data_IF_202437580444
#
_entry.id   IF_202437580444
#
_cell.length_a   1.000
_cell.length_b   1.000
_cell.length_c   1.000
_cell.angle_alpha   90.00
_cell.angle_beta   90.00
_cell.angle_gamma   90.00
#
_symmetry.space_group_name_H-M   'P 1'
#
loop_
_entity.id
_entity.type
_entity.pdbx_description
1 polymer ?
#
# COMPACT_ATOMS: atom_id res chain seq x y z
N UNK A 1 -13.35 -26.11 16.77
CA UNK A 1 -14.27 -26.22 15.21
C UNK A 1 -14.69 -25.31 15.03
N UNK A 2 -14.01 -24.41 14.37
CA UNK A 2 -14.44 -22.97 13.48
C UNK A 2 -15.51 -22.92 12.53
N UNK A 3 -16.94 -22.55 12.39
CA UNK A 3 -17.28 -22.88 10.79
C UNK A 3 -17.66 -21.60 10.21
N UNK A 4 -17.45 -21.34 9.04
CA UNK A 4 -17.47 -20.46 8.29
C UNK A 4 -18.25 -20.29 7.55
N UNK A 5 -18.39 -19.51 6.91
CA UNK A 5 -20.02 -19.17 5.98
C UNK A 5 -19.72 -18.28 5.10
N UNK A 6 -20.03 -18.94 3.71
CA UNK A 6 -19.35 -18.57 2.34
C UNK A 6 -21.19 -17.88 1.75
N UNK A 7 -20.84 -16.57 1.33
CA UNK A 7 -22.07 -16.09 0.43
C UNK A 7 -21.53 -16.18 -1.10
N UNK A 8 -21.71 -16.36 -1.97
CA UNK A 8 -21.49 -16.46 -3.20
C UNK A 8 -22.35 -15.29 -4.06
N UNK A 9 -21.75 -14.43 -4.68
CA UNK A 9 -22.33 -13.20 -4.78
C UNK A 9 -22.33 -13.11 -6.42
N UNK A 10 -21.84 -13.92 -7.44
CA UNK A 10 -22.33 -14.07 -8.73
C UNK A 10 -22.54 -15.67 -9.28
N UNK A 11 -23.44 -16.37 -10.03
CA UNK A 11 -24.66 -15.59 -9.72
C UNK A 11 -25.54 -15.01 -8.53
N UNK A 12 -26.22 -14.07 -8.57
CA UNK A 12 -27.24 -13.41 -7.41
C UNK A 12 -27.97 -14.67 -6.72
N UNK A 13 -28.16 -15.51 -7.03
CA UNK A 13 -29.01 -16.89 -6.70
C UNK A 13 -28.06 -18.32 -5.68
N UNK A 14 -26.53 -18.11 -5.73
CA UNK A 14 -26.31 -19.09 -5.58
C UNK A 14 -26.37 -19.17 -3.47
N UNK A 15 -26.51 -20.39 -3.49
CA UNK A 15 -26.56 -21.05 -2.05
C UNK A 15 -25.59 -20.69 -1.36
N UNK A 16 -26.05 -19.66 0.22
CA UNK A 16 -24.88 -19.70 1.27
C UNK A 16 -24.59 -21.40 1.76
N UNK A 17 -22.81 -21.65 1.98
CA UNK A 17 -22.22 -22.61 2.27
C UNK A 17 -21.64 -22.50 3.52
N UNK A 18 -22.09 -23.33 4.73
CA UNK A 18 -21.45 -23.52 5.69
C UNK A 18 -20.46 -25.20 5.81
N UNK A 19 -18.72 -24.28 6.00
CA UNK A 19 -17.58 -25.65 6.20
C UNK A 19 -17.05 -24.97 8.07
N UNK A 20 -16.40 -26.31 8.08
CA UNK A 20 -15.23 -25.98 9.08
C UNK A 20 -14.17 -25.48 8.23
N UNK A 21 -13.47 -25.12 9.24
CA UNK A 21 -11.81 -24.14 8.22
C UNK A 21 -11.08 -25.54 8.11
N UNK A 22 -11.10 -26.84 8.77
CA UNK A 22 -10.31 -27.68 8.67
C UNK A 22 -10.06 -28.17 7.53
N UNK A 23 -11.65 -28.41 7.20
CA UNK A 23 -11.97 -28.82 5.86
C UNK A 23 -12.43 -27.93 5.13
N UNK A 24 -11.70 -26.80 4.67
CA UNK A 24 -11.84 -25.69 3.57
C UNK A 24 -10.59 -25.81 2.81
N UNK A 25 -11.12 -26.28 1.62
CA UNK A 25 -10.22 -26.00 0.14
C UNK A 25 -11.60 -25.67 -0.78
N UNK A 26 -10.42 -24.97 -2.21
CA UNK A 26 -11.25 -24.62 -3.33
C UNK A 26 -12.38 -25.58 -3.58
N UNK A 27 -11.63 -26.87 -3.67
CA UNK A 27 -12.55 -28.02 -4.30
C UNK A 27 -13.58 -28.09 -3.41
N UNK A 28 -13.96 -28.07 -2.26
CA UNK A 28 -14.97 -28.12 -1.46
C UNK A 28 -16.10 -27.01 -1.66
N UNK A 29 -15.72 -25.57 -2.47
CA UNK A 29 -16.66 -24.36 -2.23
C UNK A 29 -16.97 -24.48 -3.70
N UNK A 30 -16.68 -25.93 -4.21
CA UNK A 30 -17.00 -26.36 -5.96
C UNK A 30 -16.25 -25.17 -7.42
N UNK A 31 -15.03 -24.55 -6.51
CA UNK A 31 -14.32 -23.73 -7.68
C UNK A 31 -14.11 -24.44 -8.57
N UNK A 32 -14.34 -24.88 -9.62
CA UNK A 32 -13.80 -25.23 -11.43
C UNK A 32 -12.12 -24.85 -11.12
N UNK A 33 -11.43 -25.26 -12.12
CA UNK A 33 -10.08 -25.19 -11.94
C UNK A 33 -9.44 -24.02 -12.77
N UNK A 34 -10.81 -23.91 -13.72
CA UNK A 34 -10.11 -22.44 -15.12
C UNK A 34 -10.89 -21.16 -14.71
N UNK A 35 -11.18 -21.31 -12.99
CA UNK A 35 -11.86 -19.90 -12.39
C UNK A 35 -11.04 -19.96 -11.03
N UNK A 36 -10.82 -18.31 -11.30
CA UNK A 36 -10.11 -17.51 -9.86
C UNK A 36 -11.46 -17.58 -9.15
N UNK A 37 -10.79 -17.92 -7.92
CA UNK A 37 -11.88 -17.32 -6.37
C UNK A 37 -11.46 -16.10 -5.63
N UNK A 38 -12.08 -15.25 -5.85
CA UNK A 38 -12.26 -14.20 -4.81
C UNK A 38 -12.94 -13.96 -3.60
N UNK A 39 -12.37 -13.65 -2.39
CA UNK A 39 -12.91 -13.47 -1.40
C UNK A 39 -12.36 -12.73 -0.73
N UNK A 40 -13.43 -12.39 0.25
CA UNK A 40 -13.65 -11.08 1.03
C UNK A 40 -14.92 -10.80 2.71
N UNK A 41 -14.18 -10.50 3.23
CA UNK A 41 -14.35 -10.91 4.71
C UNK A 41 -16.09 -9.64 4.28
N UNK A 42 -17.42 -10.34 5.21
CA UNK A 42 -18.80 -9.55 5.01
C UNK A 42 -18.74 -8.52 5.62
N UNK A 43 -18.07 -9.02 6.89
CA UNK A 43 -17.80 -8.33 8.20
C UNK A 43 -16.57 -8.38 8.83
N UNK A 44 -16.47 -7.37 10.14
CA UNK A 44 -14.96 -7.00 10.61
C UNK A 44 -13.93 -6.04 10.24
N UNK A 45 -13.01 -5.88 10.83
CA UNK A 45 -11.73 -5.29 10.17
C UNK A 45 -11.50 -4.93 8.60
N UNK A 46 -11.48 -6.28 8.42
CA UNK A 46 -11.42 -6.73 6.95
C UNK A 46 -12.50 -6.59 5.60
N UNK A 47 -13.71 -6.37 6.20
CA UNK A 47 -14.80 -5.99 5.38
C UNK A 47 -14.47 -5.17 4.47
N UNK A 48 -13.64 -3.75 4.83
CA UNK A 48 -13.69 -2.97 4.31
C UNK A 48 -12.71 -2.80 2.94
N UNK A 49 -12.01 -4.08 3.14
CA UNK A 49 -10.62 -4.12 2.24
C UNK A 49 -11.38 -4.77 1.00
N UNK A 50 -9.90 -4.77 -0.40
CA UNK A 50 -10.22 -5.59 -1.63
C UNK A 50 -10.78 -7.09 -1.72
N UNK A 51 -11.15 -7.09 -2.67
CA UNK A 51 -11.53 -8.79 -2.65
C UNK A 51 -9.78 -9.82 -2.83
N UNK A 52 -9.74 -10.43 -1.80
CA UNK A 52 -8.57 -11.66 -2.27
C UNK A 52 -8.59 -12.91 -2.96
N UNK A 53 -7.66 -12.60 -3.80
CA UNK A 53 -7.67 -13.89 -4.65
C UNK A 53 -7.33 -15.11 -4.03
N UNK A 54 -8.10 -16.03 -3.70
CA UNK A 54 -7.40 -17.74 -3.43
C UNK A 54 -6.58 -18.00 -4.78
N UNK A 55 -5.91 -18.38 -4.80
CA UNK A 55 -4.25 -19.34 -5.80
C UNK A 55 -4.80 -20.63 -5.40
N UNK A 56 -5.14 -21.37 -4.29
CA UNK A 56 -4.77 -22.01 -3.49
C UNK A 56 -5.79 -22.89 -2.60
N UNK A 57 -5.62 -23.86 -1.86
CA UNK A 57 -6.21 -23.95 -0.55
C UNK A 57 -5.32 -23.37 0.53
N UNK A 58 -4.34 -23.07 0.64
CA UNK A 58 -3.47 -22.84 1.89
C UNK A 58 -3.38 -20.98 1.93
N UNK A 59 -3.83 -20.72 0.87
CA UNK A 59 -4.12 -19.01 0.65
C UNK A 59 -5.26 -18.92 0.93
N UNK A 60 -6.35 -19.70 0.88
CA UNK A 60 -7.66 -19.84 1.28
C UNK A 60 -7.94 -19.76 2.34
N UNK A 61 -7.34 -20.98 3.26
CA UNK A 61 -7.25 -21.22 4.76
C UNK A 61 -6.32 -19.58 5.24
N UNK A 62 -5.36 -19.47 4.58
CA UNK A 62 -4.74 -17.75 5.10
C UNK A 62 -5.90 -16.74 5.28
N UNK A 63 -6.11 -16.47 4.48
CA UNK A 63 -7.33 -15.79 3.71
C UNK A 63 -8.60 -15.88 5.27
N UNK A 64 -9.10 -16.34 5.05
CA UNK A 64 -10.69 -16.82 6.12
C UNK A 64 -10.20 -17.42 7.92
N UNK A 65 -9.02 -17.98 7.75
CA UNK A 65 -8.46 -18.09 9.65
C UNK A 65 -7.21 -17.46 9.57
N UNK A 66 -7.00 -16.55 9.22
CA UNK A 66 -5.61 -15.85 9.87
C UNK A 66 -5.73 -14.07 9.88
N UNK A 67 -6.03 -14.24 8.43
CA UNK A 67 -5.90 -12.58 7.73
C UNK A 67 -7.27 -11.89 8.23
N UNK A 68 -9.09 -12.35 7.92
CA UNK A 68 -9.76 -12.14 8.69
C UNK A 68 -10.23 -12.79 9.56
N UNK A 69 -9.33 -13.27 10.65
CA UNK A 69 -9.55 -14.11 11.89
C UNK A 69 -10.88 -13.67 12.69
N UNK A 70 -11.39 -12.43 12.42
CA UNK A 70 -12.35 -11.93 13.00
C UNK A 70 -13.49 -11.68 12.43
N UNK A 71 -13.53 -12.27 11.41
CA UNK A 71 -14.79 -12.39 10.33
C UNK A 71 -15.12 -14.24 10.28
N UNK A 72 -16.47 -14.91 10.32
CA UNK A 72 -16.71 -15.55 10.09
C UNK A 72 -17.72 -15.78 8.74
N UNK A 73 -18.08 -14.53 8.08
CA UNK A 73 -18.65 -14.68 7.03
C UNK A 73 -18.43 -14.01 6.03
N UNK A 74 -18.05 -14.69 5.09
CA UNK A 74 -17.49 -14.07 3.27
C UNK A 74 -17.97 -14.25 2.33
N UNK A 75 -17.83 -13.30 1.49
CA UNK A 75 -18.83 -13.30 0.67
C UNK A 75 -17.52 -13.22 -0.84
N UNK A 76 -17.86 -14.74 -1.95
CA UNK A 76 -17.11 -15.07 -2.43
C UNK A 76 -17.33 -14.93 -3.99
N UNK A 77 -16.64 -14.50 -5.00
CA UNK A 77 -16.88 -14.18 -6.29
C UNK A 77 -16.28 -15.47 -7.03
N UNK A 78 -16.69 -15.90 -8.29
CA UNK A 78 -16.28 -16.98 -9.01
C UNK A 78 -15.80 -16.00 -10.71
N UNK A 79 -14.95 -16.40 -10.92
CA UNK A 79 -14.59 -15.63 -12.47
C UNK A 79 -13.95 -16.80 -13.05
N UNK A 80 -13.94 -17.18 -14.22
CA UNK A 80 -12.99 -17.63 -15.16
C UNK A 80 -11.83 -16.71 -15.38
N UNK A 81 -10.74 -17.66 -15.25
CA UNK A 81 -9.18 -17.32 -15.62
C UNK A 81 -9.34 -16.31 -16.77
N UNK A 82 -8.86 -14.85 -17.05
CA UNK A 82 -8.77 -13.96 -17.90
C UNK A 82 -9.78 -12.92 -17.55
N UNK A 83 -10.68 -13.09 -16.60
CA UNK A 83 -11.70 -12.06 -16.61
C UNK A 83 -10.91 -10.85 -15.31
N UNK A 84 -11.26 -10.13 -15.27
CA UNK A 84 -10.86 -8.93 -14.75
C UNK A 84 -11.40 -9.00 -13.11
N UNK A 85 -10.17 -8.40 -12.33
CA UNK A 85 -10.67 -8.55 -10.63
C UNK A 85 -11.95 -7.84 -10.39
N UNK A 86 -12.92 -8.55 -9.52
CA UNK A 86 -13.91 -7.71 -8.85
C UNK A 86 -13.27 -6.32 -8.44
N UNK A 87 -11.84 -6.31 -7.80
CA UNK A 87 -11.41 -4.60 -7.77
C UNK A 87 -11.11 -3.86 -8.59
N UNK A 88 -11.14 -4.27 -9.95
CA UNK A 88 -11.37 -3.62 -11.42
C UNK A 88 -12.61 -2.75 -11.63
N UNK A 89 -12.42 -1.71 -11.42
CA UNK A 89 -13.63 -0.83 -11.41
C UNK A 89 -14.33 -1.62 -12.75
N UNK A 90 -15.48 -1.26 -13.10
CA UNK A 90 -16.50 -1.24 -14.27
C UNK A 90 -15.77 0.01 -15.04
N UNK A 91 -15.19 -1.11 -16.50
CA UNK A 91 -14.64 0.46 -17.09
C UNK A 91 -16.20 1.28 -17.10
N UNK A 92 -16.26 2.17 -16.55
CA UNK A 92 -16.58 3.77 -17.03
C UNK A 92 -15.19 4.28 -17.87
N UNK A 93 -15.46 4.41 -19.54
CA UNK A 93 -14.34 4.56 -20.10
C UNK A 93 -12.85 4.87 -19.96
N UNK A 94 -12.24 4.09 -19.82
CA UNK A 94 -10.95 3.83 -19.31
C UNK A 94 -9.89 6.01 -19.44
N UNK A 95 -9.61 6.20 -18.28
CA UNK A 95 -8.71 6.91 -18.31
C UNK A 95 -7.39 6.17 -17.89
N UNK A 96 -6.21 5.91 -18.35
CA UNK A 96 -5.47 5.17 -18.15
C UNK A 96 -4.42 6.05 -18.09
N UNK A 97 -3.18 6.00 -16.60
CA UNK A 97 -1.94 6.69 -16.78
C UNK A 97 -0.83 5.04 -16.98
N UNK A 98 -0.08 4.81 -18.13
CA UNK A 98 0.52 4.17 -17.66
C UNK A 98 1.72 5.60 -17.18
N UNK A 99 2.67 4.10 -16.34
CA UNK A 99 4.23 5.09 -16.07
C UNK A 99 5.15 3.68 -16.40
N UNK A 100 5.91 3.78 -17.73
CA UNK A 100 7.00 2.92 -17.86
C UNK A 100 8.02 3.39 -17.55
N UNK A 101 8.91 2.31 -16.56
CA UNK A 101 10.37 2.58 -15.74
C UNK A 101 11.64 2.06 -16.93
N UNK A 102 12.17 3.24 -16.84
CA UNK A 102 13.23 3.18 -17.45
C UNK A 102 14.18 4.13 -16.19
N UNK A 103 15.69 3.89 -16.03
CA UNK A 103 15.99 4.78 -15.10
C UNK A 103 16.55 6.22 -15.38
N UNK A 104 16.72 7.33 -14.43
CA UNK A 104 16.68 8.29 -14.49
C UNK A 104 15.36 9.43 -15.32
N UNK A 105 14.38 9.56 -13.96
CA UNK A 105 12.91 10.29 -14.34
C UNK A 105 12.68 10.17 -15.60
N UNK A 106 12.97 9.79 -16.59
CA UNK A 106 11.76 9.73 -18.20
C UNK A 106 10.40 9.42 -17.95
N UNK A 107 10.07 10.21 -16.95
CA UNK A 107 8.58 9.44 -16.55
C UNK A 107 7.57 10.78 -17.22
N UNK A 108 7.43 10.39 -18.78
CA UNK A 108 6.41 10.76 -19.49
C UNK A 108 4.86 10.70 -18.82
N UNK A 109 4.49 11.59 -17.96
CA UNK A 109 3.18 11.36 -18.09
C UNK A 109 2.30 11.85 -19.43
N UNK A 110 1.29 10.67 -19.20
CA UNK A 110 0.14 11.07 -20.50
C UNK A 110 -0.89 10.84 -20.20
N UNK A 111 -1.60 12.12 -20.38
CA UNK A 111 -3.47 12.13 -19.92
C UNK A 111 -4.50 12.01 -21.67
N UNK A 112 -5.17 10.82 -21.58
CA UNK A 112 -6.15 10.99 -22.52
C UNK A 112 -7.51 10.83 -22.12
N UNK A 113 -8.28 11.76 -22.92
CA UNK A 113 -9.90 11.81 -22.54
C UNK A 113 -10.50 11.85 -23.94
N UNK A 114 -11.79 11.55 -24.07
CA UNK A 114 -11.99 11.55 -25.13
C UNK A 114 -12.28 12.95 -26.13
N UNK A 115 -11.61 14.15 -25.73
CA UNK A 115 -11.26 14.94 -26.39
C UNK A 115 -9.49 14.70 -27.13
N UNK A 116 -8.69 13.93 -26.38
CA UNK A 116 -7.51 13.90 -27.58
C UNK A 116 -6.61 13.59 -25.98
N UNK A 117 -5.38 13.31 -26.33
CA UNK A 117 -3.70 12.59 -25.55
C UNK A 117 -3.01 13.99 -25.29
N UNK A 118 -2.76 14.26 -24.01
CA UNK A 118 -1.58 15.05 -23.83
C UNK A 118 -0.38 14.40 -23.03
N UNK A 119 0.49 14.43 -23.97
CA UNK A 119 1.95 13.75 -23.26
C UNK A 119 2.76 14.83 -22.68
N UNK A 120 3.37 14.78 -21.54
CA UNK A 120 4.38 15.81 -20.81
C UNK A 120 5.02 15.22 -20.55
N UNK A 121 6.43 15.45 -20.80
CA UNK A 121 7.69 15.21 -20.55
C UNK A 121 7.84 15.65 -18.41
N UNK A 122 7.81 14.47 -17.53
CA UNK A 122 7.83 15.20 -16.21
C UNK A 122 8.79 15.68 -16.10
N UNK A 123 10.35 15.51 -16.45
CA UNK A 123 11.13 15.86 -16.10
C UNK A 123 11.25 17.37 -16.68
N UNK A 124 11.01 17.92 -18.08
CA UNK A 124 10.80 19.03 -17.79
C UNK A 124 9.34 20.12 -17.48
N UNK A 125 8.55 19.12 -17.31
CA UNK A 125 7.41 19.84 -16.90
C UNK A 125 7.64 20.23 -15.10
N UNK A 126 8.15 19.30 -14.69
CA UNK A 126 9.29 19.68 -13.28
C UNK A 126 10.18 20.59 -13.10
N UNK A 127 11.16 20.52 -13.93
CA UNK A 127 11.82 21.57 -14.35
C UNK A 127 11.10 23.05 -14.70
N UNK A 128 10.15 23.22 -15.84
CA UNK A 128 9.89 24.22 -16.33
C UNK A 128 8.79 24.69 -15.13
N UNK A 129 7.83 24.42 -14.14
CA UNK A 129 7.13 24.38 -12.97
C UNK A 129 8.18 25.23 -12.31
N UNK A 130 9.48 24.51 -11.90
CA UNK A 130 10.74 24.93 -10.79
C UNK A 130 11.24 26.60 -11.15
N UNK A 131 11.87 26.31 -12.22
CA UNK A 131 12.11 27.27 -12.95
C UNK A 131 11.49 29.02 -13.44
N UNK A 132 9.96 28.45 -13.23
CA UNK A 132 9.00 29.42 -13.28
C UNK A 132 8.57 29.84 -12.20
N UNK A 133 9.60 30.24 -10.97
CA UNK A 133 9.33 30.90 -9.62
C UNK A 133 7.75 31.83 -9.54
N UNK A 134 6.76 31.90 -10.37
CA UNK A 134 5.59 32.25 -10.38
C UNK A 134 4.65 31.17 -10.03
N UNK A 135 4.72 29.93 -9.64
CA UNK A 135 3.79 29.48 -9.65
C UNK A 135 2.29 30.01 -9.68
N UNK A 136 1.84 31.05 -9.10
CA UNK A 136 0.66 31.26 -9.50
C UNK A 136 0.11 31.90 -10.78
N UNK A 137 0.80 32.53 -11.65
CA UNK A 137 0.85 32.54 -12.91
C UNK A 137 0.77 31.12 -14.03
N UNK A 138 1.47 30.30 -13.54
CA UNK A 138 1.40 28.83 -14.21
C UNK A 138 0.20 28.36 -13.73
N UNK A 139 -0.18 28.24 -12.31
CA UNK A 139 -1.86 27.64 -12.08
C UNK A 139 -2.62 28.50 -12.69
N UNK A 140 -2.69 29.27 -13.17
CA UNK A 140 -3.78 30.27 -13.87
C UNK A 140 -3.79 30.08 -15.43
N UNK A 141 -2.78 29.45 -15.71
CA UNK A 141 -2.21 29.14 -17.44
C UNK A 141 -2.44 28.15 -17.47
N UNK A 142 -2.21 26.96 -16.30
CA UNK A 142 -2.64 25.78 -16.67
C UNK A 142 -4.38 25.46 -16.18
N UNK A 143 -4.81 26.50 -15.34
CA UNK A 143 -6.33 26.23 -15.36
C UNK A 143 -7.03 27.02 -16.25
N UNK A 144 -6.47 27.65 -16.85
CA UNK A 144 -6.97 28.13 -18.81
C UNK A 144 -6.57 27.02 -19.58
N UNK A 145 -5.53 26.48 -19.71
CA UNK A 145 -5.80 25.20 -20.25
C UNK A 145 -6.28 24.03 -20.34
N UNK A 146 -6.92 23.76 -19.16
CA UNK A 146 -7.08 22.23 -18.74
C UNK A 146 -8.57 22.71 -17.98
N UNK A 147 -8.82 24.16 -18.44
CA UNK A 147 -10.60 24.27 -18.33
C UNK A 147 -11.79 23.28 -18.56
N UNK A 148 -11.57 22.62 -19.67
CA UNK A 148 -12.19 21.39 -19.96
C UNK A 148 -12.42 20.09 -19.05
N UNK A 149 -11.23 20.24 -18.22
CA UNK A 149 -10.95 18.86 -18.04
C UNK A 149 -11.00 18.87 -16.70
N UNK A 150 -11.73 19.59 -16.07
CA UNK A 150 -12.06 19.91 -14.56
C UNK A 150 -11.40 18.50 -13.24
N UNK A 151 -11.04 17.60 -13.55
CA UNK A 151 -10.58 16.59 -12.89
C UNK A 151 -9.20 16.69 -12.97
N UNK A 152 -8.63 16.60 -14.41
CA UNK A 152 -7.47 16.96 -14.47
C UNK A 152 -6.53 18.08 -14.26
N UNK A 153 -7.31 19.58 -14.34
CA UNK A 153 -6.90 20.49 -13.25
C UNK A 153 -7.02 20.24 -12.09
N UNK A 154 -7.67 19.77 -10.99
CA UNK A 154 -7.94 19.51 -9.72
C UNK A 154 -6.80 18.85 -9.36
N UNK A 155 -6.41 17.02 -10.23
CA UNK A 155 -5.52 16.64 -9.74
C UNK A 155 -3.84 17.31 -9.69
N UNK A 156 -3.49 18.10 -11.03
CA UNK A 156 -2.57 18.55 -11.37
C UNK A 156 -2.24 19.85 -10.23
N UNK A 157 -3.47 20.71 -9.69
CA UNK A 157 -3.39 22.16 -8.32
C UNK A 157 -3.06 21.00 -7.50
N UNK A 158 -3.68 19.79 -7.17
CA UNK A 158 -2.97 18.33 -5.57
C UNK A 158 -1.57 18.88 -5.62
N UNK A 159 -1.54 18.22 -6.79
CA UNK A 159 -0.11 17.87 -6.59
C UNK A 159 1.11 18.85 -6.99
N UNK A 160 0.86 19.86 -7.59
CA UNK A 160 1.94 21.06 -6.86
C UNK A 160 1.84 21.62 -5.93
N UNK A 161 -0.16 21.69 -5.56
CA UNK A 161 0.39 21.96 -3.97
C UNK A 161 1.35 21.15 -2.83
N UNK A 162 0.86 19.41 -2.81
CA UNK A 162 1.54 18.98 -2.14
C UNK A 162 3.43 19.01 -2.66
N UNK A 163 3.97 19.19 -3.79
CA UNK A 163 5.30 19.05 -4.04
C UNK A 163 5.88 20.38 -3.47
N UNK A 164 4.98 21.43 -3.04
CA UNK A 164 5.33 22.99 -2.85
C UNK A 164 5.29 22.47 -0.99
N UNK A 165 4.72 21.63 -0.80
CA UNK A 165 4.28 21.97 0.93
C UNK A 165 4.74 20.98 1.89
N UNK A 166 5.37 19.79 0.68
CA UNK A 166 6.04 18.61 1.18
C UNK A 166 7.37 19.03 1.63
N UNK A 167 8.31 19.90 1.69
CA UNK A 167 9.23 19.76 2.23
C UNK A 167 9.06 20.14 3.34
N UNK A 168 7.97 21.58 3.52
CA UNK A 168 8.05 21.73 5.09
C UNK A 168 7.20 20.95 6.31
N UNK A 169 5.94 20.19 5.59
CA UNK A 169 5.99 18.68 6.18
C UNK A 169 6.98 17.92 6.94
N UNK A 170 7.40 17.80 5.96
CA UNK A 170 9.04 16.95 6.55
C UNK A 170 10.02 17.46 7.57
N UNK A 171 10.46 18.66 6.86
CA UNK A 171 11.02 19.09 8.07
C UNK A 171 10.38 19.53 9.38
N UNK A 172 8.86 19.59 9.43
CA UNK A 172 8.32 19.32 10.60
C UNK A 172 8.00 18.30 11.39
N UNK A 173 8.04 17.10 10.64
CA UNK A 173 8.02 15.77 10.96
C UNK A 173 9.23 15.80 11.60
N UNK A 174 10.73 15.30 11.01
CA UNK A 174 11.98 15.15 11.41
C UNK A 174 12.14 16.02 12.36
N UNK A 175 11.47 17.16 12.96
CA UNK A 175 11.94 17.94 14.22
C UNK A 175 10.85 17.33 15.52
N UNK A 176 9.55 16.61 15.11
CA UNK A 176 8.88 16.39 15.43
C UNK A 176 9.29 14.71 16.82
N UNK A 177 9.71 15.20 17.88
CA UNK A 177 10.82 13.96 18.77
C UNK A 177 9.87 13.82 19.77
N UNK A 178 9.26 12.47 20.18
CA UNK A 178 10.18 11.19 19.85
C UNK A 178 9.93 10.57 18.20
N UNK A 179 8.66 10.94 17.48
CA UNK A 179 8.37 10.09 16.59
C UNK A 179 8.98 9.82 15.47
N UNK A 180 9.83 10.93 15.21
CA UNK A 180 10.68 11.10 13.86
C UNK A 180 12.02 10.13 14.57
N UNK A 181 12.48 9.77 15.72
CA UNK A 181 13.93 8.55 16.32
C UNK A 181 13.08 7.57 16.19
N UNK A 182 11.12 6.98 16.47
CA UNK A 182 11.10 5.88 16.48
C UNK A 182 10.69 5.42 15.19
N UNK A 183 10.44 6.36 13.71
CA UNK A 183 10.48 5.93 12.74
C UNK A 183 11.68 5.63 12.30
N UNK A 184 12.62 6.54 12.44
CA UNK A 184 14.21 5.39 12.59
C UNK A 184 14.75 4.30 12.82
N UNK A 185 13.83 4.10 14.29
CA UNK A 185 14.42 2.70 14.82
C UNK A 185 13.31 1.55 14.14
N UNK A 186 11.96 2.09 13.86
CA UNK A 186 11.53 0.93 12.92
C UNK A 186 11.82 0.99 11.77
N UNK A 187 12.39 1.74 10.94
CA UNK A 187 13.21 1.76 9.31
C UNK A 187 14.41 0.74 9.19
N UNK A 188 15.34 0.65 10.55
CA UNK A 188 16.52 -0.12 11.06
C UNK A 188 15.68 -1.87 11.11
N UNK A 189 14.89 -1.58 12.27
CA UNK A 189 14.63 -3.05 12.02
C UNK A 189 13.92 -3.82 11.00
N UNK A 190 13.18 -3.03 10.30
CA UNK A 190 12.69 -3.24 8.58
C UNK A 190 13.60 -3.65 8.00
N UNK A 191 15.17 -3.05 7.80
CA UNK A 191 16.38 -3.05 7.49
C UNK A 191 16.71 -4.35 7.15
N UNK A 192 16.74 -4.88 9.44
CA UNK A 192 17.33 -5.77 9.77
C UNK A 192 16.46 -7.32 9.60
N UNK A 193 15.05 -7.38 9.43
CA UNK A 193 14.00 -8.82 9.21
C UNK A 193 15.28 -9.46 9.04
N UNK A 194 15.31 -10.15 8.20
CA UNK A 194 16.00 -11.32 7.60
C UNK A 194 17.21 -11.43 8.64
N UNK A 195 17.97 -10.88 9.38
CA UNK A 195 19.14 -10.94 10.15
C UNK A 195 19.49 -11.04 11.44
N UNK A 196 17.97 -10.11 12.42
CA UNK A 196 18.31 -10.17 13.23
C UNK A 196 16.71 -10.75 14.15
N UNK A 197 16.51 -11.91 14.86
CA UNK A 197 15.72 -12.09 15.50
C UNK A 197 15.04 -11.23 16.18
N UNK A 198 15.48 -10.34 17.36
CA UNK A 198 14.62 -9.46 18.02
C UNK A 198 13.92 -8.51 17.05
N UNK A 199 14.67 -7.96 16.11
CA UNK A 199 13.78 -6.84 14.94
C UNK A 199 12.96 -7.69 14.77
N UNK A 200 13.05 -8.60 14.25
CA UNK A 200 11.59 -9.86 13.75
C UNK A 200 10.43 -10.05 14.98
N UNK A 201 10.72 -10.40 15.88
CA UNK A 201 10.17 -10.37 17.21
C UNK A 201 9.44 -8.98 17.18
N UNK A 202 9.84 -7.65 17.25
CA UNK A 202 9.68 -6.49 17.43
C UNK A 202 8.66 -6.26 16.29
N UNK A 203 8.77 -6.45 14.91
CA UNK A 203 8.26 -6.34 13.47
C UNK A 203 6.52 -6.96 13.54
N UNK A 204 6.71 -8.89 14.30
CA UNK A 204 5.54 -9.43 14.37
C UNK A 204 4.84 -9.56 15.61
N UNK A 205 5.07 -8.44 15.94
CA UNK A 205 4.56 -8.67 17.75
C UNK A 205 3.38 -8.70 17.95
N UNK A 206 2.84 -7.40 16.59
CA UNK A 206 1.31 -7.41 16.64
C UNK A 206 0.88 -7.72 14.79
N UNK A 207 0.72 -9.05 15.12
CA UNK A 207 0.33 -9.60 13.08
C UNK A 207 -0.80 -8.87 12.66
N UNK A 208 -1.54 -8.00 13.07
CA UNK A 208 -2.52 -7.48 12.85
C UNK A 208 -2.20 -5.60 12.55
N UNK A 209 -1.13 -5.60 12.75
CA UNK A 209 -0.66 -4.28 12.68
C UNK A 209 -0.46 -3.85 10.86
N UNK A 210 -1.09 -2.77 10.15
CA UNK A 210 -0.76 -2.89 9.34
C UNK A 210 0.86 -1.99 8.68
N UNK A 211 1.16 -3.18 7.51
CA UNK A 211 2.44 -2.39 7.61
C UNK A 211 3.82 -2.35 8.48
N UNK A 212 3.78 -3.32 9.66
CA UNK A 212 4.54 -3.60 10.73
C UNK A 212 4.43 -1.91 11.67
N UNK A 213 3.30 -1.72 10.98
CA UNK A 213 3.27 0.00 12.17
C UNK A 213 2.43 -0.45 13.21
N UNK A 214 3.09 -1.18 14.47
CA UNK A 214 2.46 -1.34 15.97
C UNK A 214 2.79 -0.91 16.91
N UNK A 215 2.05 -0.78 18.25
CA UNK A 215 2.44 -0.61 19.40
C UNK A 215 3.70 -0.14 20.00
N UNK A 216 4.40 -1.60 19.34
CA UNK A 216 5.98 -1.14 19.81
C UNK A 216 6.59 -0.07 19.21
N UNK A 217 6.73 0.62 18.25
CA UNK A 217 7.20 1.94 18.40
C UNK A 217 6.39 2.92 17.86
N UNK A 218 4.59 3.08 18.21
CA UNK A 218 4.28 4.07 17.83
C UNK A 218 2.96 4.21 18.95
N UNK A 219 2.59 5.03 19.24
CA UNK A 219 1.18 5.07 19.77
C UNK A 219 0.17 4.89 18.86
N UNK A 220 -1.24 4.80 19.09
CA UNK A 220 -2.37 4.80 18.09
C UNK A 220 -2.32 5.87 17.16
N UNK A 221 -2.88 7.32 17.85
CA UNK A 221 -2.71 8.48 16.99
C UNK A 221 -1.08 8.66 15.94
N UNK A 222 0.10 8.42 16.23
CA UNK A 222 0.86 8.22 16.04
C UNK A 222 0.76 7.46 14.71
N UNK A 223 0.41 5.77 14.18
CA UNK A 223 -0.19 5.44 13.48
C UNK A 223 -1.14 5.96 12.31
N UNK A 224 -1.91 6.00 13.20
CA UNK A 224 -3.26 6.74 11.62
C UNK A 224 -2.30 7.71 11.21
N UNK A 225 -1.74 9.07 12.11
CA UNK A 225 -0.98 10.40 11.01
C UNK A 225 0.26 9.60 10.22
N UNK A 226 0.94 8.47 10.51
CA UNK A 226 2.04 7.97 9.66
C UNK A 226 1.36 7.58 8.58
N UNK A 227 -0.09 6.55 8.46
CA UNK A 227 -0.26 5.96 7.64
C UNK A 227 -1.09 7.25 6.35
N UNK A 228 -1.74 8.34 6.91
CA UNK A 228 -1.94 9.71 6.58
C UNK A 228 -0.89 10.34 5.91
N UNK A 229 0.01 10.14 6.20
CA UNK A 229 1.13 11.32 5.89
C UNK A 229 1.29 11.60 4.30
N UNK A 230 0.98 12.03 3.46
CA UNK A 230 1.40 12.62 2.05
C UNK A 230 2.97 13.06 1.72
N UNK A 231 3.02 11.69 0.78
CA UNK A 231 4.53 12.04 -0.03
C UNK A 231 4.66 13.40 -0.58
N UNK A 232 5.68 13.60 -1.16
CA UNK A 232 6.12 14.44 -2.62
C UNK A 232 4.92 14.04 -3.40
N UNK A 233 4.50 13.55 -4.15
CA UNK A 233 3.50 13.14 -4.59
C UNK A 233 1.86 13.28 -4.69
N UNK A 234 1.91 13.73 -3.35
CA UNK A 234 0.17 13.80 -2.55
C UNK A 234 -0.54 12.72 -2.25
N UNK A 235 0.38 11.19 -2.55
CA UNK A 235 -0.77 10.16 -2.11
C UNK A 235 0.07 9.80 -0.43
N UNK A 236 -0.79 9.31 -0.10
CA UNK A 236 -0.64 8.95 1.66
C UNK A 236 0.34 7.74 1.72
N UNK A 237 1.36 7.81 2.67
CA UNK A 237 1.89 6.29 2.89
C UNK A 237 1.17 5.03 2.82
N UNK A 238 -0.16 4.91 3.10
CA UNK A 238 -0.89 4.04 3.08
C UNK A 238 -1.06 3.87 1.63
N UNK A 239 -1.91 4.33 0.54
CA UNK A 239 -2.15 4.55 -1.04
C UNK A 239 -0.95 4.01 -1.73
N UNK A 240 0.70 4.76 -1.78
CA UNK A 240 2.29 4.19 -1.98
C UNK A 240 2.26 3.02 -2.35
N UNK A 241 2.33 3.00 -0.14
CA UNK A 241 1.81 0.92 0.09
C UNK A 241 1.11 0.29 -0.74
N UNK A 242 0.00 0.15 -0.88
CA UNK A 242 -0.88 -0.53 -1.76
C UNK A 242 -1.41 -0.76 -3.09
N UNK A 243 -0.54 0.60 -3.42
CA UNK A 243 0.24 0.56 -5.21
C UNK A 243 0.96 0.03 -5.26
N UNK A 244 2.02 0.17 -4.55
CA UNK A 244 3.54 -0.97 -5.00
C UNK A 244 3.13 -2.55 -4.82
N UNK A 245 2.45 -2.83 -3.99
CA UNK A 245 1.77 -4.29 -3.62
C UNK A 245 0.78 -4.47 -4.54
N UNK A 246 0.23 -3.82 -5.42
CA UNK A 246 -0.61 -4.08 -6.16
C UNK A 246 0.11 -4.61 -7.31
N UNK A 247 1.23 -3.71 -8.05
CA UNK A 247 2.18 -4.03 -8.69
C UNK A 247 2.93 -4.80 -8.74
N UNK A 248 3.23 -5.03 -7.44
CA UNK A 248 4.12 -6.66 -7.08
C UNK A 248 3.30 -7.74 -7.94
N UNK A 249 1.82 -7.89 -7.39
CA UNK A 249 1.66 -8.79 -7.46
C UNK A 249 0.59 -8.95 -9.06
N UNK A 250 0.37 -7.62 -9.57
CA UNK A 250 0.67 -7.98 -11.06
C UNK A 250 1.67 -8.35 -11.94
N UNK A 251 2.94 -8.27 -11.67
CA UNK A 251 4.61 -9.18 -11.87
C UNK A 251 4.39 -10.52 -11.74
N UNK A 252 4.02 -10.81 -10.58
CA UNK A 252 3.23 -12.18 -9.92
C UNK A 252 2.77 -12.69 -11.17
N UNK A 253 1.56 -12.28 -11.60
CA UNK A 253 0.67 -12.76 -12.16
C UNK A 253 1.25 -13.05 -13.53
N UNK A 254 2.24 -12.32 -14.34
CA UNK A 254 2.56 -12.54 -15.65
C UNK A 254 4.08 -13.56 -15.69
N UNK A 255 3.67 -14.27 -14.63
CA UNK A 255 4.61 -15.34 -14.77
C UNK A 255 6.23 -14.85 -14.12
N UNK A 256 6.30 -14.24 -13.36
CA UNK A 256 7.61 -13.32 -12.45
C UNK A 256 7.94 -14.19 -11.11
N UNK A 257 8.47 -15.29 -11.59
CA UNK A 257 8.69 -16.40 -10.16
C UNK A 257 9.46 -15.40 -9.38
N UNK A 258 9.14 -15.36 -8.56
CA UNK A 258 9.79 -14.17 -7.37
C UNK A 258 9.16 -14.42 -5.99
N UNK A 259 10.01 -15.46 -4.84
CA UNK A 259 9.14 -15.94 -3.66
C UNK A 259 7.73 -15.00 -3.48
N UNK A 260 6.36 -15.58 -3.58
CA UNK A 260 5.19 -14.93 -2.92
C UNK A 260 5.17 -14.51 -1.43
N UNK A 261 6.58 -14.95 -0.68
CA UNK A 261 7.22 -13.92 0.20
C UNK A 261 8.00 -12.69 -0.37
N UNK A 262 7.39 -11.87 -0.63
CA UNK A 262 7.64 -10.32 -0.27
C UNK A 262 8.80 -10.42 0.74
N UNK A 263 9.59 -10.05 0.77
CA UNK A 263 10.34 -9.93 1.88
C UNK A 263 9.70 -8.31 2.23
N UNK A 264 8.55 -8.74 3.00
CA UNK A 264 7.92 -7.10 3.59
C UNK A 264 8.42 -5.78 3.78
N UNK A 265 9.96 -6.29 4.50
CA UNK A 265 10.84 -5.44 4.92
C UNK A 265 11.27 -4.35 4.13
N UNK A 266 12.02 -5.19 2.87
CA UNK A 266 12.36 -4.84 2.21
C UNK A 266 11.75 -3.88 1.25
N UNK A 267 11.18 -4.10 0.86
CA UNK A 267 9.79 -3.13 -0.39
C UNK A 267 9.86 -1.68 0.99
N UNK A 268 9.00 -2.36 2.24
CA UNK A 268 7.79 -1.18 2.68
C UNK A 268 9.37 -0.39 3.34
N UNK A 269 10.85 -0.73 3.88
CA UNK A 269 12.03 -0.13 4.15
C UNK A 269 12.29 0.83 3.22
N UNK A 270 11.95 0.60 1.30
CA UNK A 270 12.38 1.38 0.65
C UNK A 270 11.41 2.50 0.42
N UNK A 271 10.34 2.42 1.26
CA UNK A 271 9.05 3.53 0.66
C UNK A 271 9.59 4.49 2.42
N UNK A 272 9.36 3.70 3.38
CA UNK A 272 9.49 4.12 4.25
C UNK A 272 10.44 5.80 4.25
N UNK A 273 11.71 5.19 3.76
CA UNK A 273 13.11 5.75 3.65
C UNK A 273 12.62 7.07 2.56
N UNK A 274 11.62 6.62 1.84
CA UNK A 274 11.35 7.79 0.51
C UNK A 274 10.15 8.78 1.22
N UNK A 275 9.14 8.05 1.55
CA UNK A 275 7.96 9.35 2.51
C UNK A 275 8.42 10.23 3.16
N UNK A 276 9.06 9.33 4.20
CA UNK A 276 9.29 10.50 5.72
C UNK A 276 10.88 11.15 5.38
N UNK A 277 11.44 10.95 4.53
CA UNK A 277 12.73 11.52 3.68
C UNK A 277 14.12 11.12 5.00
N UNK A 278 14.13 9.78 5.60
CA UNK A 278 15.44 9.28 6.11
C UNK A 278 16.63 8.75 5.15
N UNK A 279 17.90 10.07 5.42
CA UNK A 279 18.63 9.60 4.87
C UNK A 279 19.73 8.24 4.47
N UNK A 280 20.18 7.85 4.11
CA UNK A 280 21.28 6.69 4.36
C UNK A 280 22.00 6.91 5.28
N UNK A 281 22.62 5.86 6.00
CA UNK A 281 23.82 5.96 6.90
C UNK A 281 23.15 6.56 8.62
N UNK A 282 22.05 6.68 8.34
CA UNK A 282 20.99 7.63 10.08
C UNK A 282 21.45 6.54 10.50
N UNK A 283 21.86 5.08 10.69
CA UNK A 283 22.00 4.31 12.11
C UNK A 283 23.58 4.36 12.14
N UNK A 284 24.69 5.44 11.67
CA UNK A 284 25.90 5.93 12.56
C UNK A 284 25.77 6.50 13.05
N UNK A 285 24.91 7.20 13.01
CA UNK A 285 24.77 8.82 14.05
C UNK A 285 24.81 8.24 15.47
N UNK A 286 25.60 8.87 16.34
CA UNK A 286 25.67 9.07 17.79
C UNK A 286 24.19 9.10 18.51
N UNK A 287 23.68 10.37 17.67
CA UNK A 287 21.96 10.28 18.70
C UNK A 287 20.93 9.20 18.57
N UNK A 288 21.30 8.16 16.96
CA UNK A 288 19.99 7.15 16.65
C UNK A 288 20.63 5.88 17.60
N UNK A 289 22.26 5.39 18.06
CA UNK A 289 22.66 4.61 18.65
C UNK A 289 22.50 4.81 20.13
N UNK A 290 22.39 6.07 20.70
CA UNK A 290 22.31 6.00 21.78
C UNK A 290 20.29 5.33 22.01
N UNK A 291 19.64 6.27 21.04
CA UNK A 291 17.89 6.09 21.09
C UNK A 291 17.84 4.47 20.49
N UNK A 292 18.32 4.18 19.91
CA UNK A 292 17.80 2.58 19.64
C UNK A 292 18.90 1.38 21.04
N UNK A 293 19.79 1.69 21.80
CA UNK A 293 20.35 0.74 22.65
C UNK A 293 19.28 1.40 23.77
N UNK A 294 18.48 2.32 24.02
CA UNK A 294 17.63 2.60 25.11
C UNK A 294 16.33 1.56 24.85
N UNK A 295 16.04 1.88 23.71
CA UNK A 295 14.51 1.21 23.40
C UNK A 295 14.89 -0.13 23.24
N UNK A 296 16.02 -0.75 23.03
CA UNK A 296 16.47 -2.36 23.10
C UNK A 296 16.04 -2.79 24.44
N UNK A 297 16.92 -1.87 25.24
CA UNK A 297 16.70 -2.30 26.93
C UNK A 297 15.10 -1.90 27.46
N UNK A 298 14.42 -0.95 27.07
CA UNK A 298 12.94 -1.01 27.20
C UNK A 298 12.44 -2.15 27.10
N UNK A 299 12.21 -2.32 25.66
CA UNK A 299 12.07 -3.81 25.21
C UNK A 299 12.08 -4.73 26.01
N UNK A 300 13.74 -5.23 25.98
CA UNK A 300 13.75 -6.46 26.91
C UNK A 300 13.29 -6.57 28.86
N UNK A 301 13.06 -5.34 29.11
CA UNK A 301 12.38 -5.12 30.33
C UNK A 301 10.69 -5.14 30.40
N UNK A 302 9.90 -4.93 28.96
CA UNK A 302 8.46 -5.06 28.85
C UNK A 302 7.87 -6.42 28.45
N UNK A 303 9.44 -7.39 28.16
CA UNK A 303 9.29 -9.11 27.86
C UNK A 303 9.16 -10.08 29.37
N UNK A 304 9.58 -9.11 30.49
CA UNK A 304 9.56 -9.68 31.43
C UNK A 304 8.37 -9.57 32.57
#
# INVERSE_FOLDING_TARGET
>A
MRLIHFHFTDPPHTPSLTISLSSLSLRTLAIPAAHHCYVRAAHGVKSQFAWSLAIDDDMLRFLVGSWASDSDRFLVVVRPQGEPSPNSKLSIASSSVELQSGGELDDKISVSDESGAITVDGASFIEQVTREVAIGKALTEVDCLLRPHKQLTTLLITLLTNIKTHPTRLTALQSTTPLHTHLKIYLHDLMKFSSNPTALDRLEHDPAAAFHLSKVYFTPPQIEYLLDYAGGTGLTFKQVMEVRMAKKMEKVREGGGGDYYVCSSHDLASVVREVFGIGKGFEEGKGFKAAYEAFEKAWVKSQR
#
